data_IF_742569142230
#
_entry.id   IF_742569142230
#
_cell.length_a   1.000
_cell.length_b   1.000
_cell.length_c   1.000
_cell.angle_alpha   90.00
_cell.angle_beta   90.00
_cell.angle_gamma   90.00
#
_symmetry.space_group_name_H-M   'P 1'
#
loop_
_entity.id
_entity.type
_entity.pdbx_description
1 polymer ?
#
# COMPACT_ATOMS: atom_id res chain seq x y z
N UNK A 1 25.05 -7.49 11.96
CA UNK A 1 23.87 -7.24 10.80
C UNK A 1 23.25 -7.51 11.33
N UNK A 2 21.66 -7.16 11.72
CA UNK A 2 20.79 -7.45 12.27
C UNK A 2 20.04 -7.94 11.34
N UNK A 3 19.13 -9.19 11.76
CA UNK A 3 18.19 -9.94 10.56
C UNK A 3 17.39 -9.17 10.21
N UNK A 4 16.74 -7.91 10.52
CA UNK A 4 16.59 -6.90 9.49
C UNK A 4 17.07 -6.91 8.69
N UNK A 5 18.23 -6.48 8.10
CA UNK A 5 18.99 -5.94 7.08
C UNK A 5 19.05 -7.12 5.93
N UNK A 6 18.82 -7.83 6.65
CA UNK A 6 18.91 -9.61 5.33
C UNK A 6 17.63 -9.24 4.98
N UNK A 7 16.47 -9.48 5.57
CA UNK A 7 15.09 -9.13 4.54
C UNK A 7 15.59 -8.34 3.48
N UNK A 8 15.43 -6.88 3.88
CA UNK A 8 15.37 -5.66 3.33
C UNK A 8 16.61 -6.07 1.86
N UNK A 9 17.51 -6.62 2.40
CA UNK A 9 18.87 -6.08 1.17
C UNK A 9 18.30 -7.82 -0.01
N UNK A 10 17.42 -8.93 0.45
CA UNK A 10 16.96 -9.82 -0.28
C UNK A 10 16.01 -9.50 -1.02
N UNK A 11 14.91 -8.59 -0.47
CA UNK A 11 13.69 -8.21 -0.77
C UNK A 11 14.10 -7.40 -2.08
N UNK A 12 15.34 -6.18 -1.72
CA UNK A 12 15.97 -5.17 -2.77
C UNK A 12 16.58 -5.84 -4.29
N UNK A 13 17.36 -6.96 -3.78
CA UNK A 13 18.09 -7.72 -4.48
C UNK A 13 17.13 -8.58 -5.48
N UNK A 14 16.11 -9.11 -4.94
CA UNK A 14 14.89 -9.49 -5.96
C UNK A 14 14.41 -8.27 -6.85
N UNK A 15 14.01 -7.69 -6.05
CA UNK A 15 13.82 -6.20 -7.03
C UNK A 15 13.82 -5.26 -8.27
N UNK A 16 15.74 -5.32 -7.81
CA UNK A 16 16.80 -5.19 -8.44
C UNK A 16 16.96 -5.98 -9.82
N UNK A 17 16.90 -7.61 -9.96
CA UNK A 17 17.03 -8.67 -10.48
C UNK A 17 15.65 -8.64 -11.58
N UNK A 18 14.54 -8.59 -10.93
CA UNK A 18 13.57 -9.02 -11.75
C UNK A 18 12.98 -7.66 -11.94
N UNK A 19 12.30 -6.69 -11.48
CA UNK A 19 11.54 -5.35 -11.24
C UNK A 19 12.64 -4.15 -11.34
N UNK A 20 13.41 -4.09 -11.84
CA UNK A 20 14.11 -2.78 -11.99
C UNK A 20 13.07 -1.72 -12.89
N UNK A 21 12.98 -0.72 -12.49
CA UNK A 21 11.49 0.01 -13.24
C UNK A 21 12.30 0.57 -15.02
N UNK A 22 13.21 0.68 -15.22
CA UNK A 22 13.55 1.04 -16.53
C UNK A 22 12.86 -0.16 -17.41
N UNK A 23 13.62 -1.18 -17.11
CA UNK A 23 13.74 -2.70 -17.79
C UNK A 23 12.35 -3.10 -18.05
N UNK A 24 11.44 -2.90 -16.65
CA UNK A 24 9.94 -3.35 -16.68
C UNK A 24 9.24 -2.35 -18.12
N UNK A 25 9.89 -0.37 -17.75
CA UNK A 25 9.49 0.39 -18.99
C UNK A 25 9.47 -0.23 -20.12
N UNK A 26 10.54 -1.22 -20.09
CA UNK A 26 11.41 -1.42 -22.00
C UNK A 26 10.32 -2.80 -22.26
N UNK A 27 10.13 -3.15 -21.12
CA UNK A 27 9.48 -4.27 -21.50
C UNK A 27 8.02 -4.78 -22.45
N UNK A 28 8.10 -5.84 -23.56
CA UNK A 28 7.47 -5.14 -24.41
C UNK A 28 5.58 -6.48 -23.98
N UNK A 29 5.81 -6.95 -22.80
CA UNK A 29 4.56 -7.64 -22.55
C UNK A 29 5.25 -7.54 -20.97
N UNK A 30 4.19 -8.82 -19.75
CA UNK A 30 3.89 -8.98 -18.82
C UNK A 30 4.65 -9.97 -18.25
N UNK A 31 5.36 -10.81 -19.33
CA UNK A 31 6.05 -12.20 -19.00
C UNK A 31 6.90 -12.27 -17.53
N UNK A 32 7.12 -11.15 -17.54
CA UNK A 32 8.33 -10.74 -16.23
C UNK A 32 7.62 -10.63 -14.84
N UNK A 33 6.13 -10.53 -14.69
CA UNK A 33 5.43 -10.89 -13.62
C UNK A 33 5.61 -12.05 -13.11
N UNK A 34 5.90 -12.87 -13.72
CA UNK A 34 5.49 -14.74 -13.30
C UNK A 34 6.42 -14.88 -12.75
N UNK A 35 7.71 -14.12 -13.51
CA UNK A 35 9.37 -14.81 -12.85
C UNK A 35 9.61 -14.11 -11.34
N UNK A 36 9.01 -12.85 -11.28
CA UNK A 36 9.19 -12.31 -9.85
C UNK A 36 8.56 -12.62 -9.10
N UNK A 37 6.83 -13.09 -9.11
CA UNK A 37 6.07 -13.73 -8.57
C UNK A 37 6.78 -14.94 -8.08
N UNK A 38 7.63 -15.71 -8.56
CA UNK A 38 7.64 -17.14 -8.29
C UNK A 38 9.58 -16.48 -7.58
N UNK A 39 9.99 -16.37 -7.70
CA UNK A 39 11.11 -15.57 -6.79
C UNK A 39 10.45 -15.32 -5.58
N UNK A 40 9.20 -14.48 -5.48
CA UNK A 40 8.89 -14.04 -4.50
C UNK A 40 8.20 -14.83 -3.12
N UNK A 41 7.68 -16.09 -4.13
CA UNK A 41 7.06 -16.52 -3.47
C UNK A 41 7.83 -18.38 -2.83
N UNK A 42 9.29 -18.24 -3.62
CA UNK A 42 10.17 -18.93 -3.27
C UNK A 42 10.76 -18.69 -2.08
N UNK A 43 10.61 -17.33 -1.96
CA UNK A 43 11.44 -16.32 -1.29
C UNK A 43 10.82 -16.47 0.60
N UNK A 44 9.35 -16.93 0.17
CA UNK A 44 8.53 -16.54 1.56
C UNK A 44 7.95 -15.30 1.42
N UNK A 45 8.01 -14.43 0.72
CA UNK A 45 8.04 -12.72 1.08
C UNK A 45 6.50 -12.45 0.52
N UNK A 46 5.64 -13.48 -0.16
CA UNK A 46 4.03 -13.22 0.14
C UNK A 46 3.79 -14.04 0.90
N UNK A 47 3.97 -14.44 1.70
CA UNK A 47 3.22 -15.02 3.10
C UNK A 47 3.93 -14.52 4.18
N UNK A 48 5.01 -13.57 4.17
CA UNK A 48 5.56 -13.37 5.13
C UNK A 48 4.99 -12.82 6.95
N UNK A 49 3.54 -12.14 6.51
CA UNK A 49 2.65 -11.93 7.74
C UNK A 49 1.76 -13.48 8.12
N UNK A 50 1.82 -14.43 7.72
CA UNK A 50 1.02 -15.58 7.79
C UNK A 50 2.35 -16.55 8.57
N UNK A 51 1.90 -17.00 9.98
CA UNK A 51 2.11 -17.43 11.01
C UNK A 51 2.64 -19.32 9.90
N UNK A 52 3.33 -19.84 10.78
CA UNK A 52 4.00 -21.44 10.33
C UNK A 52 3.09 -22.19 9.98
N UNK A 53 2.37 -22.09 11.24
CA UNK A 53 1.13 -22.97 11.69
C UNK A 53 -0.13 -23.21 10.40
N UNK A 54 -0.29 -21.71 9.48
CA UNK A 54 -0.93 -21.71 8.61
C UNK A 54 -0.17 -21.80 7.01
N UNK A 55 1.29 -22.28 7.18
CA UNK A 55 2.12 -22.48 5.69
C UNK A 55 2.45 -21.53 5.81
N UNK A 56 2.76 -20.29 6.22
CA UNK A 56 3.57 -19.02 6.10
C UNK A 56 5.10 -19.18 6.40
N UNK A 57 5.71 -17.46 6.28
CA UNK A 57 7.18 -17.59 6.79
C UNK A 57 7.00 -17.12 8.50
N UNK A 58 5.85 -16.56 9.05
CA UNK A 58 6.43 -16.41 9.96
C UNK A 58 6.52 -14.97 10.67
N UNK A 59 7.10 -13.87 9.30
CA UNK A 59 8.00 -13.12 9.89
C UNK A 59 7.37 -12.37 10.53
N UNK A 60 7.61 -10.94 11.28
CA UNK A 60 7.04 -10.59 12.29
C UNK A 60 6.09 -9.43 11.44
N UNK A 61 5.33 -8.47 12.14
CA UNK A 61 4.64 -6.90 11.32
C UNK A 61 5.79 -5.93 10.69
N UNK A 62 6.59 -5.78 11.69
CA UNK A 62 7.70 -5.03 11.00
C UNK A 62 8.50 -5.22 9.63
N UNK A 63 9.06 -6.31 9.75
CA UNK A 63 9.25 -7.29 8.42
C UNK A 63 8.61 -7.09 7.15
N UNK A 64 7.40 -7.93 6.99
CA UNK A 64 6.27 -7.61 6.03
C UNK A 64 6.37 -5.85 5.99
N UNK A 65 6.15 -4.61 6.48
CA UNK A 65 6.07 -3.16 6.55
C UNK A 65 7.52 -2.76 5.56
N UNK A 66 8.82 -3.82 6.38
CA UNK A 66 9.55 -3.10 5.20
C UNK A 66 9.79 -3.74 3.85
N UNK A 67 9.48 -4.64 3.66
CA UNK A 67 8.78 -4.83 1.95
C UNK A 67 8.30 -4.68 1.37
N UNK A 68 7.20 -3.84 2.12
CA UNK A 68 6.04 -3.21 1.22
C UNK A 68 6.85 -1.76 1.16
N UNK A 69 7.93 -0.98 1.65
CA UNK A 69 8.12 0.21 1.86
C UNK A 69 9.34 -0.39 0.34
N UNK A 70 10.03 -1.13 0.83
CA UNK A 70 11.04 -1.89 -0.55
C UNK A 70 10.33 -1.86 -1.98
N UNK A 71 8.82 -2.50 -1.92
CA UNK A 71 8.25 -2.70 -2.78
C UNK A 71 7.54 -1.07 -3.85
N UNK A 72 7.27 -0.43 -3.03
CA UNK A 72 6.80 1.10 -3.12
C UNK A 72 7.91 1.77 -3.77
N UNK A 73 9.35 1.46 -3.07
CA UNK A 73 10.71 2.11 -4.16
C UNK A 73 11.09 1.50 -5.50
N UNK A 74 10.22 0.22 -5.85
CA UNK A 74 10.77 -0.09 -6.76
C UNK A 74 9.27 -0.02 -8.07
N UNK A 75 8.42 0.85 -7.09
CA UNK A 75 6.89 1.15 -7.88
C UNK A 75 6.51 -0.58 -8.56
N UNK A 76 6.68 -1.53 -7.52
CA UNK A 76 6.30 -2.82 -8.26
C UNK A 76 4.73 -2.85 -8.72
N UNK A 77 4.35 -3.06 -10.03
CA UNK A 77 3.05 -3.22 -10.40
C UNK A 77 2.67 -4.95 -9.93
N UNK A 78 2.97 -5.82 -8.76
CA UNK A 78 2.13 -6.90 -8.61
C UNK A 78 1.43 -6.78 -7.18
N UNK A 79 0.51 -7.77 -7.06
CA UNK A 79 -0.54 -7.83 -5.83
C UNK A 79 0.18 -8.23 -4.43
N UNK A 80 1.87 -7.79 -4.48
CA UNK A 80 2.16 -8.33 -3.17
C UNK A 80 1.69 -7.47 -1.79
N UNK A 81 1.49 -6.40 -1.85
CA UNK A 81 0.74 -5.96 -0.52
C UNK A 81 -0.40 -6.36 -0.36
N UNK A 82 -1.17 -6.69 -1.23
CA UNK A 82 -2.84 -7.29 -1.29
C UNK A 82 -2.59 -8.88 -0.80
N UNK A 83 -1.77 -9.21 -1.06
CA UNK A 83 -1.69 -10.63 -1.04
C UNK A 83 -0.93 -10.60 0.41
N UNK A 84 0.13 -9.90 1.19
CA UNK A 84 0.44 -9.99 2.64
C UNK A 84 -0.73 -9.52 3.33
N UNK A 85 -1.32 -8.44 3.04
CA UNK A 85 -3.07 -8.28 3.67
C UNK A 85 -4.03 -9.04 3.79
N UNK A 86 -3.90 -9.94 2.61
CA UNK A 86 -5.36 -11.11 2.74
C UNK A 86 -4.94 -12.01 3.39
N UNK A 87 -3.31 -12.46 3.61
CA UNK A 87 -2.86 -13.70 4.24
C UNK A 87 -2.81 -13.27 5.67
N UNK A 88 -2.43 -12.07 5.95
CA UNK A 88 -2.66 -11.27 7.60
C UNK A 88 -4.10 -11.57 8.09
N UNK A 89 -5.30 -11.23 7.33
CA UNK A 89 -6.24 -11.11 7.59
C UNK A 89 -6.61 -12.96 8.08
N UNK A 90 -6.91 -13.48 6.69
CA UNK A 90 -7.05 -15.07 6.87
C UNK A 90 -6.52 -15.20 8.50
N UNK A 91 -5.53 -15.54 8.41
CA UNK A 91 -4.42 -15.87 9.46
C UNK A 91 -5.20 -15.99 10.77
N UNK A 92 -5.69 -14.32 11.20
CA UNK A 92 -6.50 -13.73 12.15
C UNK A 92 -7.84 -13.89 12.09
N UNK A 93 -8.20 -14.78 11.16
CA UNK A 93 -9.53 -15.13 11.26
C UNK A 93 -9.75 -16.52 11.25
N UNK A 94 -8.13 -17.34 11.78
CA UNK A 94 -8.26 -18.92 11.47
C UNK A 94 -8.68 -19.74 10.33
N UNK A 95 -8.48 -19.57 9.37
CA UNK A 95 -8.70 -19.51 8.03
C UNK A 95 -7.88 -20.11 7.04
N UNK A 96 -7.59 -21.02 6.88
CA UNK A 96 -6.18 -21.43 6.08
C UNK A 96 -5.98 -20.61 4.56
N UNK A 97 -4.50 -20.44 4.60
CA UNK A 97 -3.91 -19.40 3.63
C UNK A 97 -3.91 -19.67 2.29
N UNK A 98 -4.82 -19.72 1.20
CA UNK A 98 -4.34 -20.65 -0.15
C UNK A 98 -3.09 -19.52 -0.81
N UNK A 99 -2.22 -20.42 -1.69
CA UNK A 99 -1.16 -20.04 -2.46
C UNK A 99 -1.79 -19.25 -3.72
N UNK A 100 -1.29 -18.28 -4.07
CA UNK A 100 -1.16 -17.56 -5.35
C UNK A 100 -1.81 -16.11 -4.86
N UNK A 101 -1.91 -15.39 -6.27
CA UNK A 101 -2.38 -14.26 -5.58
C UNK A 101 -3.92 -13.70 -5.19
N UNK A 102 -3.65 -12.68 -3.77
CA UNK A 102 -4.92 -12.21 -3.28
C UNK A 102 -5.44 -10.93 -3.61
N UNK A 103 -6.87 -10.58 -3.57
CA UNK A 103 -7.24 -9.14 -3.53
C UNK A 103 -7.85 -8.78 -2.53
N UNK A 104 -8.21 -7.92 -1.76
CA UNK A 104 -8.54 -8.00 -0.56
C UNK A 104 -9.31 -6.57 -0.84
N UNK A 105 -10.68 -6.75 -0.37
CA UNK A 105 -11.98 -5.86 -0.33
C UNK A 105 -13.16 -5.84 1.07
N UNK A 106 -13.48 -4.92 0.90
CA UNK A 106 -13.34 -3.64 0.00
C UNK A 106 -12.39 -2.80 0.61
N UNK A 107 -11.52 -1.71 -0.45
CA UNK A 107 -10.65 -0.75 -0.63
C UNK A 107 -11.34 0.84 0.21
N UNK A 108 -12.67 0.97 -0.64
CA UNK A 108 -13.13 1.98 -0.41
C UNK A 108 -14.08 2.31 0.82
N UNK A 109 -14.17 3.28 1.53
CA UNK A 109 -14.92 3.07 3.05
C UNK A 109 -16.66 2.98 2.82
N UNK A 110 -17.03 3.83 1.44
CA UNK A 110 -18.89 3.70 1.57
C UNK A 110 -19.01 2.02 0.73
N UNK A 111 -18.09 1.58 0.18
CA UNK A 111 -18.17 0.03 -0.42
C UNK A 111 -18.61 -0.80 0.49
N UNK A 112 -19.56 -2.04 0.49
CA UNK A 112 -19.63 -2.92 1.41
C UNK A 112 -19.86 -4.37 0.80
N UNK A 113 -19.44 -5.37 1.66
CA UNK A 113 -19.66 -6.83 1.44
C UNK A 113 -20.94 -7.50 2.25
N UNK A 114 -21.74 -8.12 2.17
CA UNK A 114 -22.75 -8.19 3.49
C UNK A 114 -23.09 -10.05 2.67
N UNK A 115 -23.81 -10.55 4.11
CA UNK A 115 -23.97 -11.68 4.33
C UNK A 115 -25.13 -12.06 4.13
N UNK A 116 -25.90 -12.41 3.66
CA UNK A 116 -27.18 -12.78 3.86
C UNK A 116 -27.34 -14.34 4.60
N UNK A 117 -29.20 -14.52 5.02
CA UNK A 117 -29.54 -15.42 5.98
C UNK A 117 -29.02 -16.76 5.64
N UNK A 118 -28.78 -17.19 4.49
CA UNK A 118 -28.60 -18.45 3.92
C UNK A 118 -27.04 -18.86 3.58
N UNK A 119 -25.90 -17.73 4.45
CA UNK A 119 -24.25 -17.57 4.19
C UNK A 119 -24.16 -17.00 3.37
N UNK A 120 -24.63 -16.25 2.37
CA UNK A 120 -24.06 -16.34 0.64
C UNK A 120 -23.53 -14.63 0.85
N UNK A 121 -22.98 -14.50 -0.21
CA UNK A 121 -22.36 -13.27 -0.09
C UNK A 121 -23.14 -11.86 -0.93
N UNK A 122 -23.04 -10.83 -0.99
CA UNK A 122 -23.90 -9.89 -1.65
C UNK A 122 -23.10 -8.31 -1.31
N UNK A 123 -23.13 -7.65 -2.78
CA UNK A 123 -22.46 -6.51 -2.28
C UNK A 123 -21.54 -6.12 -3.79
N UNK A 124 -21.02 -4.96 -4.08
CA UNK A 124 -20.56 -4.10 -5.02
C UNK A 124 -19.30 -3.56 -4.36
N UNK A 125 -18.12 -3.67 -4.76
CA UNK A 125 -16.83 -3.02 -4.32
C UNK A 125 -16.22 -3.06 -5.63
N UNK A 126 -15.53 -1.22 -5.58
CA UNK A 126 -15.54 -0.75 -6.48
C UNK A 126 -13.69 -0.76 -5.96
N UNK A 127 -13.09 -0.93 -7.70
CA UNK A 127 -12.06 -0.05 -7.84
C UNK A 127 -10.74 -1.29 -7.09
N UNK A 128 -10.82 -2.56 -7.05
CA UNK A 128 -10.41 -3.18 -6.62
C UNK A 128 -9.08 -3.55 -7.19
N UNK A 129 -7.42 -3.40 -6.41
CA UNK A 129 -6.59 -3.38 -7.11
C UNK A 129 -6.16 -4.68 -7.42
N UNK A 130 -5.77 -5.38 -8.47
CA UNK A 130 -5.68 -6.89 -8.82
C UNK A 130 -6.60 -7.82 -9.06
N UNK A 131 -8.23 -7.14 -8.51
CA UNK A 131 -8.70 -8.45 -8.68
C UNK A 131 -8.79 -9.29 -9.72
N UNK A 132 -8.90 -8.62 -10.71
CA UNK A 132 -8.45 -9.29 -12.49
C UNK A 132 -7.70 -10.46 -12.18
N UNK A 133 -5.99 -10.68 -11.83
CA UNK A 133 -5.30 -10.84 -11.80
C UNK A 133 -5.35 -11.99 -10.54
N UNK A 134 -6.01 -11.58 -9.41
CA UNK A 134 -5.95 -12.70 -7.99
C UNK A 134 -6.65 -13.85 -8.23
N UNK A 135 -6.43 -15.34 -7.70
CA UNK A 135 -6.82 -16.46 -7.45
C UNK A 135 -8.30 -16.03 -6.49
N UNK A 136 -7.92 -15.54 -5.45
CA UNK A 136 -8.88 -15.41 -4.29
C UNK A 136 -8.99 -13.52 -4.25
N UNK A 137 -10.49 -13.96 -3.66
CA UNK A 137 -10.77 -12.80 -3.00
C UNK A 137 -11.09 -12.49 -1.58
N UNK A 138 -10.23 -11.84 -1.02
CA UNK A 138 -10.51 -11.76 0.28
C UNK A 138 -11.62 -10.51 1.19
N UNK A 139 -12.63 -10.92 1.66
CA UNK A 139 -13.55 -9.68 1.75
C UNK A 139 -13.64 -9.47 3.53
N UNK A 140 -13.71 -8.46 3.59
CA UNK A 140 -13.71 -7.68 5.19
C UNK A 140 -15.45 -7.43 5.24
N UNK A 141 -16.03 -7.64 6.16
CA UNK A 141 -17.42 -8.12 6.77
C UNK A 141 -17.71 -7.78 7.79
N UNK A 142 -18.16 -6.22 7.98
CA UNK A 142 -19.05 -5.57 8.95
C UNK A 142 -20.30 -6.21 9.22
N UNK A 143 -21.03 -7.22 9.85
CA UNK A 143 -21.56 -7.84 10.52
C UNK A 143 -22.42 -7.49 12.28
N UNK A 144 -23.62 -7.02 12.36
CA UNK A 144 -24.00 -7.38 13.74
C UNK A 144 -23.10 -7.11 14.54
N UNK A 145 -22.12 -5.68 14.30
CA UNK A 145 -20.99 -5.55 15.74
C UNK A 145 -19.99 -6.01 15.32
N UNK A 146 -19.90 -7.65 14.62
CA UNK A 146 -18.55 -7.76 14.30
C UNK A 146 -18.22 -7.91 13.36
N UNK A 147 -16.67 -8.45 12.95
CA UNK A 147 -15.94 -8.63 11.66
C UNK A 147 -15.86 -9.76 11.24
N UNK A 148 -16.08 -10.17 10.27
CA UNK A 148 -16.16 -11.11 9.49
C UNK A 148 -15.04 -11.53 8.19
N UNK A 149 -14.27 -12.51 8.20
CA UNK A 149 -13.09 -12.43 6.81
C UNK A 149 -13.78 -13.61 6.13
N UNK A 150 -14.14 -13.32 4.98
CA UNK A 150 -14.95 -14.49 3.78
C UNK A 150 -13.59 -14.69 3.15
N UNK A 151 -13.26 -15.81 2.71
CA UNK A 151 -12.28 -16.34 1.41
C UNK A 151 -13.27 -16.83 0.26
N UNK A 152 -13.15 -15.78 -1.00
CA UNK A 152 -13.96 -16.25 -2.44
C UNK A 152 -13.05 -16.89 -3.21
N UNK A 153 -13.15 -17.66 -4.09
CA UNK A 153 -12.75 -18.30 -5.46
C UNK A 153 -13.40 -16.92 -6.14
N UNK A 154 -11.79 -16.14 -6.79
CA UNK A 154 -12.38 -15.26 -8.14
C UNK A 154 -13.84 -15.20 -8.98
N UNK A 155 -13.48 -16.84 -9.35
CA UNK A 155 -14.41 -17.15 -10.67
C UNK A 155 -15.64 -17.36 -9.91
N UNK A 156 -15.69 -17.46 -8.88
CA UNK A 156 -17.29 -17.16 -8.05
C UNK A 156 -17.86 -15.98 -7.98
N UNK A 157 -16.69 -14.46 -8.13
CA UNK A 157 -17.31 -13.66 -8.37
C UNK A 157 -17.58 -12.81 -10.13
N UNK A 158 -18.76 -12.19 -10.31
CA UNK A 158 -18.22 -10.98 -11.49
C UNK A 158 -17.21 -9.93 -11.56
N UNK A 159 -16.64 -10.48 -12.17
CA UNK A 159 -14.97 -9.28 -12.46
C UNK A 159 -15.30 -8.14 -13.29
N UNK A 160 -15.23 -6.85 -13.43
CA UNK A 160 -15.67 -5.96 -14.46
C UNK A 160 -14.45 -4.96 -14.19
N UNK A 161 -12.98 -5.50 -14.92
CA UNK A 161 -11.68 -4.91 -15.16
C UNK A 161 -11.95 -3.66 -15.74
N UNK A 162 -11.00 -2.55 -15.39
CA UNK A 162 -10.64 -1.41 -15.73
C UNK A 162 -8.80 -1.36 -15.16
N UNK A 163 -8.20 -0.36 -16.22
CA UNK A 163 -7.20 -0.16 -15.93
C UNK A 163 -7.14 1.03 -15.00
N UNK A 164 -5.97 1.58 -13.92
CA UNK A 164 -5.98 2.62 -12.90
C UNK A 164 -5.57 3.69 -13.43
N UNK A 165 -5.27 4.84 -13.10
CA UNK A 165 -4.61 5.62 -13.74
C UNK A 165 -3.12 5.46 -14.04
N UNK A 166 -2.42 4.39 -13.29
CA UNK A 166 -1.51 3.82 -13.38
C UNK A 166 -0.72 2.56 -14.64
N UNK A 167 -2.08 2.36 -15.06
CA UNK A 167 -2.35 1.07 -15.73
C UNK A 167 -1.86 -0.32 -15.37
N UNK A 168 -2.19 -0.24 -13.77
CA UNK A 168 -2.18 -1.05 -12.75
C UNK A 168 -3.93 -2.18 -12.81
N UNK A 169 -4.06 -2.81 -13.28
CA UNK A 169 -5.13 -3.81 -13.23
C UNK A 169 -6.35 -3.58 -12.06
N UNK A 170 -7.44 -2.56 -11.97
CA UNK A 170 -8.15 -2.70 -10.82
C UNK A 170 -9.04 -3.39 -11.75
N UNK A 171 -10.35 -3.63 -10.32
CA UNK A 171 -11.84 -4.10 -10.70
C UNK A 171 -13.28 -3.10 -10.12
N UNK A 172 -14.01 -3.47 -10.79
CA UNK A 172 -15.26 -3.15 -9.54
C UNK A 172 -15.45 -5.17 -9.66
N UNK A 173 -15.56 -5.55 -7.97
CA UNK A 173 -15.89 -6.75 -8.17
C UNK A 173 -17.33 -7.28 -7.38
N UNK A 174 -18.25 -7.56 -8.13
CA UNK A 174 -19.78 -8.25 -7.86
C UNK A 174 -19.88 -9.62 -6.65
N UNK A 175 -20.59 -9.80 -6.13
CA UNK A 175 -20.99 -10.40 -5.32
C UNK A 175 -22.74 -10.24 -5.15
N UNK A 176 -23.27 -11.59 -6.15
CA UNK A 176 -24.57 -11.80 -6.42
C UNK A 176 -24.64 -13.18 -5.93
N UNK A 177 -24.93 -13.54 -4.44
CA UNK A 177 -25.34 -14.77 -4.11
C UNK A 177 -24.17 -15.77 -3.77
N UNK A 178 -22.89 -15.48 -3.52
CA UNK A 178 -21.77 -15.92 -4.11
C UNK A 178 -21.68 -16.77 -2.78
N UNK A 179 -20.92 -17.70 -3.14
CA UNK A 179 -20.61 -18.89 -1.92
C UNK A 179 -19.22 -18.82 -1.64
N UNK A 180 -18.77 -18.48 -0.41
CA UNK A 180 -17.73 -18.12 0.36
C UNK A 180 -16.73 -19.64 0.56
N UNK A 181 -15.36 -19.99 0.32
CA UNK A 181 -14.95 -21.30 0.68
C UNK A 181 -14.76 -21.31 2.19
N UNK A 182 -14.42 -19.99 2.57
CA UNK A 182 -14.63 -20.14 4.28
C UNK A 182 -15.40 -18.88 4.78
N UNK A 183 -15.74 -18.57 5.75
CA UNK A 183 -16.25 -17.57 6.57
C UNK A 183 -16.07 -17.41 7.70
N UNK A 184 -15.18 -16.31 8.62
CA UNK A 184 -15.20 -16.97 10.14
C UNK A 184 -14.74 -15.47 10.97
N UNK A 185 -15.32 -15.00 11.85
CA UNK A 185 -15.11 -13.89 12.63
C UNK A 185 -13.44 -13.71 12.78
N UNK A 186 -13.30 -12.34 12.38
CA UNK A 186 -11.78 -11.47 13.09
C UNK A 186 -11.76 -11.92 14.63
N UNK A 187 -10.50 -12.68 14.70
CA UNK A 187 -10.25 -13.12 16.20
C UNK A 187 -9.66 -11.56 17.00
N UNK A 188 -9.72 -11.46 18.13
CA UNK A 188 -9.03 -10.56 19.15
C UNK A 188 -9.55 -9.78 19.33
N UNK A 189 -9.14 -8.61 19.63
CA UNK A 189 -9.87 -7.20 19.74
C UNK A 189 -9.99 -6.35 17.84
N UNK A 190 -9.39 -7.04 16.72
CA UNK A 190 -9.64 -6.54 15.53
C UNK A 190 -10.81 -6.57 15.24
N UNK A 191 -11.03 -5.71 14.38
CA UNK A 191 -12.40 -4.93 13.71
C UNK A 191 -12.26 -4.51 12.22
N UNK A 192 -13.65 -4.10 11.73
CA UNK A 192 -13.56 -3.59 9.98
C UNK A 192 -12.66 -2.20 10.34
N UNK A 193 -12.27 -1.65 11.51
CA UNK A 193 -11.39 -0.18 11.29
C UNK A 193 -9.92 -0.82 11.65
N UNK A 194 -9.21 -1.83 11.81
CA UNK A 194 -8.34 -2.39 11.66
C UNK A 194 -7.39 -2.69 10.68
N UNK A 195 -8.84 -3.46 9.57
CA UNK A 195 -8.53 -3.63 8.78
C UNK A 195 -8.59 -2.62 7.53
N UNK A 196 -9.02 -1.60 8.07
CA UNK A 196 -8.68 -0.25 7.01
C UNK A 196 -7.37 0.51 7.87
N UNK A 197 -7.18 0.46 8.55
CA UNK A 197 -5.63 0.96 9.50
C UNK A 197 -4.62 0.83 8.55
N UNK A 198 -4.63 -0.81 8.81
CA UNK A 198 -3.84 -1.87 8.44
C UNK A 198 -3.58 -1.22 6.43
N UNK A 199 -4.26 -0.95 5.89
CA UNK A 199 -4.62 -0.87 4.59
C UNK A 199 -4.28 0.29 4.50
N UNK A 200 -4.19 1.49 5.22
CA UNK A 200 -3.84 2.58 5.42
C UNK A 200 -2.37 3.03 5.59
N UNK A 201 -1.89 2.45 6.26
CA UNK A 201 -0.40 2.15 6.85
C UNK A 201 0.41 1.24 5.74
N UNK A 202 -0.34 0.50 5.03
CA UNK A 202 0.42 0.15 3.94
C UNK A 202 0.47 0.59 2.63
N UNK A 203 -0.26 1.74 2.38
CA UNK A 203 -0.46 2.40 0.90
C UNK A 203 0.87 3.47 2.00
N UNK A 204 0.70 4.49 3.01
CA UNK A 204 1.49 5.32 3.17
C UNK A 204 3.12 4.82 3.07
N UNK A 205 3.43 3.37 3.32
CA UNK A 205 4.65 2.82 3.24
C UNK A 205 4.91 2.65 1.75
N UNK A 206 4.34 2.54 0.71
CA UNK A 206 4.31 2.34 -0.67
C UNK A 206 4.42 3.83 -1.35
N UNK A 207 4.07 4.43 -0.75
CA UNK A 207 4.16 6.19 -1.08
C UNK A 207 5.52 6.74 -0.74
N UNK A 208 5.68 6.17 0.53
CA UNK A 208 7.21 6.60 1.11
C UNK A 208 8.53 6.27 0.50
N UNK A 209 8.24 5.38 0.17
CA UNK A 209 9.11 4.39 -0.81
C UNK A 209 9.12 4.75 -2.28
N UNK A 210 8.08 5.15 -2.59
CA UNK A 210 7.94 5.79 -4.39
C UNK A 210 8.43 7.07 -4.05
N UNK A 211 8.11 8.09 -2.90
CA UNK A 211 8.40 9.38 -3.07
C UNK A 211 10.25 9.36 -2.51
N UNK A 212 10.62 8.20 -2.11
CA UNK A 212 12.29 8.09 -1.80
C UNK A 212 12.85 7.69 -3.57
N UNK A 213 12.28 7.35 -4.56
CA UNK A 213 12.92 7.03 -5.75
C UNK A 213 12.66 7.83 -6.34
N UNK A 214 11.65 8.96 -6.87
CA UNK A 214 11.41 10.33 -7.51
C UNK A 214 12.73 11.16 -6.68
N UNK A 215 12.41 11.19 -5.85
CA UNK A 215 13.21 12.17 -4.77
C UNK A 215 14.95 11.88 -5.82
N UNK A 216 15.56 10.64 -5.80
CA UNK A 216 16.94 10.22 -6.60
C UNK A 216 16.49 10.60 -7.94
N UNK A 217 15.72 10.08 -8.54
CA UNK A 217 15.75 10.81 -10.15
C UNK A 217 15.68 12.07 -10.01
N UNK A 218 14.65 13.15 -9.78
CA UNK A 218 15.09 14.32 -9.82
C UNK A 218 16.46 15.20 -9.19
N UNK A 219 17.01 14.08 -8.29
CA UNK A 219 18.18 14.70 -7.89
C UNK A 219 19.26 14.11 -8.82
N UNK A 220 19.12 13.28 -9.49
CA UNK A 220 20.89 12.63 -10.32
C UNK A 220 20.27 13.38 -11.73
N UNK A 221 19.15 13.41 -11.84
CA UNK A 221 18.56 14.22 -13.16
C UNK A 221 19.20 15.92 -13.42
N UNK A 222 18.91 16.49 -12.00
CA UNK A 222 19.27 17.61 -11.99
C UNK A 222 21.03 17.67 -11.64
N UNK A 223 21.69 16.79 -11.19
CA UNK A 223 22.96 16.77 -11.50
C UNK A 223 23.59 16.46 -12.93
N UNK A 224 23.32 15.93 -13.58
CA UNK A 224 23.69 15.29 -14.94
C UNK A 224 22.79 16.08 -16.05
N UNK A 225 21.99 16.62 -16.19
CA UNK A 225 21.14 17.76 -16.81
C UNK A 225 21.82 19.06 -16.85
N UNK A 226 22.53 19.74 -18.54
CA UNK A 226 23.55 20.94 -18.17
C UNK A 226 22.23 21.36 -19.21
N UNK A 227 22.31 22.48 -18.64
CA UNK A 227 22.09 24.39 -19.66
C UNK A 227 22.43 25.34 -18.67
N UNK A 228 22.74 26.27 -19.89
CA UNK A 228 23.34 27.21 -19.70
C UNK A 228 24.80 27.12 -18.86
N UNK A 229 25.54 26.11 -19.73
CA UNK A 229 27.01 25.73 -19.70
C UNK A 229 27.29 25.14 -18.03
N UNK A 230 25.96 24.74 -17.61
CA UNK A 230 26.28 24.04 -15.99
C UNK A 230 25.28 23.35 -16.06
N UNK A 231 25.25 22.09 -14.91
CA UNK A 231 24.21 21.14 -13.88
C UNK A 231 23.31 21.91 -13.62
N UNK A 232 22.17 21.58 -13.91
CA UNK A 232 20.71 22.41 -13.54
C UNK A 232 20.49 22.58 -12.12
N UNK A 233 21.26 21.20 -11.56
CA UNK A 233 21.43 22.04 -9.48
C UNK A 233 22.25 22.80 -9.35
N UNK A 234 22.75 23.48 -9.87
CA UNK A 234 23.42 24.77 -9.38
C UNK A 234 22.22 26.37 -9.45
N UNK A 235 21.00 25.68 -9.85
CA UNK A 235 20.40 26.64 -10.16
C UNK A 235 19.39 26.98 -8.95
N UNK A 236 19.29 28.56 -7.99
CA UNK A 236 18.79 27.98 -6.84
C UNK A 236 17.08 28.00 -7.42
N UNK A 237 16.33 27.86 -8.10
CA UNK A 237 15.15 27.67 -8.20
C UNK A 237 14.85 25.76 -7.94
N UNK A 238 15.83 25.46 -8.73
CA UNK A 238 16.25 24.03 -9.04
C UNK A 238 16.77 23.53 -7.69
N UNK A 239 17.13 24.21 -6.78
CA UNK A 239 17.63 23.47 -5.04
C UNK A 239 16.76 24.25 -4.69
N UNK A 240 15.86 24.99 -4.68
CA UNK A 240 14.59 24.97 -3.87
C UNK A 240 13.78 24.24 -3.68
N UNK A 241 13.23 23.43 -5.09
CA UNK A 241 12.38 22.56 -5.42
C UNK A 241 12.89 20.97 -5.39
N UNK A 242 14.22 20.94 -5.12
CA UNK A 242 15.15 19.66 -4.73
C UNK A 242 15.05 19.89 -3.12
N UNK A 243 15.08 20.75 -2.80
CA UNK A 243 14.59 20.90 -0.96
C UNK A 243 13.39 20.79 -0.41
N UNK A 244 12.28 21.05 -1.04
CA UNK A 244 10.90 20.88 -0.83
C UNK A 244 10.19 19.60 -1.34
N UNK A 245 11.35 18.89 -2.05
CA UNK A 245 10.97 17.36 -2.15
C UNK A 245 11.53 16.83 -1.25
N UNK A 246 12.63 17.00 -0.97
CA UNK A 246 13.40 16.06 -0.10
C UNK A 246 12.47 16.30 1.21
N UNK A 247 12.14 17.38 1.86
CA UNK A 247 11.16 17.98 3.22
C UNK A 247 9.87 17.10 2.72
N UNK A 248 9.44 16.92 1.81
CA UNK A 248 8.29 16.40 1.63
C UNK A 248 8.21 14.67 1.39
N UNK A 249 9.42 14.09 1.30
CA UNK A 249 9.93 12.82 1.30
C UNK A 249 10.06 12.45 2.52
N UNK A 250 10.38 13.58 3.23
CA UNK A 250 11.24 13.13 4.38
C UNK A 250 10.07 12.88 6.05
N UNK A 251 9.02 13.65 5.57
CA UNK A 251 8.07 13.58 6.71
C UNK A 251 7.17 12.70 6.34
N UNK A 252 6.81 12.14 4.90
CA UNK A 252 5.97 11.63 4.51
C UNK A 252 6.63 9.65 5.04
N UNK A 253 8.11 9.55 4.64
CA UNK A 253 8.66 8.57 5.10
C UNK A 253 8.39 8.39 7.18
N UNK A 254 8.68 9.17 7.48
CA UNK A 254 8.65 9.28 8.79
C UNK A 254 7.20 9.28 9.07
N UNK A 255 6.34 9.25 9.02
CA UNK A 255 4.59 9.20 9.65
C UNK A 255 4.41 8.07 9.05
N UNK A 256 4.78 7.31 7.89
CA UNK A 256 4.21 6.23 7.34
C UNK A 256 5.12 5.33 8.53
N UNK A 257 6.13 5.60 8.66
CA UNK A 257 7.55 4.52 9.09
C UNK A 257 6.82 4.58 10.96
N UNK A 258 6.51 5.95 11.51
CA UNK A 258 5.54 5.66 13.01
C UNK A 258 4.53 4.98 12.72
N UNK A 259 3.35 4.83 11.97
CA UNK A 259 2.15 4.36 12.08
C UNK A 259 2.72 3.14 12.06
N UNK A 260 3.68 2.25 10.75
CA UNK A 260 3.87 0.95 10.85
C UNK A 260 4.23 0.84 12.59
N UNK A 261 5.14 1.29 13.13
CA UNK A 261 5.53 0.92 14.50
C UNK A 261 5.13 1.08 15.62
N UNK A 262 3.89 1.66 14.99
CA UNK A 262 2.68 1.74 16.41
C UNK A 262 1.80 0.30 16.35
N UNK A 263 1.41 0.01 14.89
CA UNK A 263 1.10 -1.19 14.44
C UNK A 263 1.36 -2.33 14.69
N UNK A 264 2.86 -2.36 14.87
CA UNK A 264 3.56 -3.36 15.43
C UNK A 264 3.79 -3.80 17.09
N UNK A 265 4.14 -2.82 17.59
CA UNK A 265 4.59 -2.41 18.65
C UNK A 265 3.93 -2.07 19.91
N UNK A 266 2.40 -1.69 19.77
CA UNK A 266 1.42 -1.46 20.25
C UNK A 266 -0.42 -1.78 19.94
N UNK A 267 0.20 -3.14 19.70
CA UNK A 267 -1.32 -3.43 18.52
C UNK A 267 -2.53 -3.41 19.09
N UNK A 268 -2.90 -2.95 20.72
CA UNK A 268 -3.50 -3.17 21.53
C UNK A 268 -4.35 -1.71 21.98
N UNK A 269 -3.36 -0.50 21.36
CA UNK A 269 -3.72 1.26 21.46
C UNK A 269 -4.23 1.44 20.25
N UNK A 270 -5.33 0.75 20.15
CA UNK A 270 -6.15 1.34 19.26
C UNK A 270 -6.26 3.08 18.60
N UNK A 271 -6.20 4.09 19.80
CA UNK A 271 -6.17 4.96 20.07
C UNK A 271 -5.15 5.67 19.35
N UNK A 272 -3.75 5.17 19.50
CA UNK A 272 -2.39 5.57 18.91
C UNK A 272 -2.68 5.03 17.24
N UNK A 273 -3.01 3.78 17.22
CA UNK A 273 -3.00 3.19 15.97
C UNK A 273 -3.94 4.46 14.85
N UNK A 274 -4.98 4.26 15.14
CA UNK A 274 -5.45 5.60 14.88
C UNK A 274 -5.14 6.64 14.30
N UNK A 275 -4.79 7.12 15.46
CA UNK A 275 -4.13 8.87 15.43
C UNK A 275 -2.43 8.55 14.26
N UNK A 276 -2.46 7.81 14.42
CA UNK A 276 -1.00 7.27 13.56
C UNK A 276 -0.89 7.49 12.31
N UNK A 277 -1.74 5.91 12.05
CA UNK A 277 -2.16 5.79 10.76
C UNK A 277 -3.02 6.82 9.81
N UNK A 278 -3.89 7.71 9.96
CA UNK A 278 -4.80 8.81 9.87
C UNK A 278 -3.85 10.08 9.23
N UNK A 279 -2.84 10.10 10.11
CA UNK A 279 -1.81 11.22 10.48
C UNK A 279 -0.84 10.32 8.97
N UNK A 280 -0.52 9.49 8.83
CA UNK A 280 0.61 8.85 8.03
C UNK A 280 -0.64 8.82 6.68
N UNK A 281 -1.75 8.49 6.32
CA UNK A 281 -2.61 8.37 5.03
C UNK A 281 -2.66 10.27 4.46
N UNK A 282 -3.21 11.06 5.81
CA UNK A 282 -3.31 12.82 5.68
C UNK A 282 -1.69 13.00 4.81
N UNK A 283 -0.60 12.90 5.62
CA UNK A 283 0.36 13.33 5.32
C UNK A 283 1.23 12.62 4.00
N UNK A 284 1.05 11.42 3.76
CA UNK A 284 1.36 11.08 2.35
C UNK A 284 0.43 11.22 1.13
N UNK A 285 -0.18 11.46 1.52
CA UNK A 285 -1.37 11.78 0.52
C UNK A 285 -0.89 13.65 -0.07
N UNK A 286 -1.01 13.88 0.84
CA UNK A 286 -0.35 15.81 0.42
C UNK A 286 0.75 15.60 -0.40
N UNK A 287 2.32 15.09 -0.01
CA UNK A 287 3.31 14.76 -0.51
C UNK A 287 3.15 13.94 -1.29
N UNK A 288 2.26 13.00 -1.89
CA UNK A 288 1.66 13.17 -3.11
C UNK A 288 1.66 14.34 -4.36
N UNK A 289 0.85 15.21 -3.33
CA UNK A 289 0.27 16.48 -4.64
C UNK A 289 1.73 16.95 -5.22
N UNK A 290 2.06 17.18 -4.05
CA UNK A 290 3.34 18.39 -3.81
C UNK A 290 4.78 17.96 -4.31
N UNK A 291 5.29 16.61 -4.27
CA UNK A 291 6.08 15.83 -4.67
C UNK A 291 6.32 15.53 -6.28
N UNK A 292 5.04 14.65 -6.59
CA UNK A 292 4.98 14.96 -7.67
C UNK A 292 4.82 15.94 -8.84
N UNK A 293 4.21 17.01 -8.72
CA UNK A 293 4.50 18.64 -9.16
C UNK A 293 5.92 18.72 -9.25
N UNK A 294 6.34 18.83 -8.15
CA UNK A 294 8.38 19.18 -8.09
C UNK A 294 9.11 18.15 -8.87
N UNK A 295 9.14 16.98 -8.91
CA UNK A 295 9.66 15.83 -9.74
C UNK A 295 9.31 16.34 -11.16
N UNK A 296 8.00 16.45 -11.57
CA UNK A 296 7.96 16.28 -13.01
C UNK A 296 8.44 18.31 -13.29
N UNK A 297 8.14 19.18 -12.32
CA UNK A 297 9.00 20.29 -12.55
C UNK A 297 10.88 20.57 -12.96
N UNK A 298 10.97 19.55 -12.30
CA UNK A 298 13.19 19.54 -12.12
C UNK A 298 12.89 18.79 -13.26
N UNK A 299 12.62 17.12 -13.91
CA UNK A 299 12.65 16.95 -15.15
C UNK A 299 12.57 17.71 -16.13
N UNK A 300 11.35 18.62 -16.09
CA UNK A 300 10.94 19.35 -17.49
C UNK A 300 10.12 17.88 -18.07
N UNK A 301 10.30 18.68 -19.71
CA UNK A 301 9.25 17.68 -20.59
C UNK A 301 9.81 16.38 -20.70
N UNK A 302 10.92 15.91 -20.09
CA UNK A 302 11.08 14.52 -20.40
C UNK A 302 10.48 13.56 -19.10
N UNK A 303 9.91 14.21 -18.42
CA UNK A 303 9.31 13.58 -17.19
C UNK A 303 8.13 13.41 -17.51
N UNK A 304 7.58 13.76 -18.25
CA UNK A 304 5.98 13.60 -19.20
C UNK A 304 6.33 12.66 -20.35
N UNK A 305 7.54 11.76 -20.62
CA UNK A 305 7.47 11.06 -21.99
C UNK A 305 7.47 9.63 -21.35
N UNK A 306 6.98 8.41 -22.23
CA UNK A 306 6.98 6.76 -21.89
C UNK A 306 8.91 6.90 -21.63
N UNK A 307 9.40 7.97 -22.20
CA UNK A 307 11.43 7.43 -21.86
C UNK A 307 11.64 7.48 -20.70
N UNK A 308 11.15 8.16 -19.87
CA UNK A 308 11.37 8.14 -18.95
C UNK A 308 10.80 7.58 -17.64
N UNK A 309 11.21 6.94 -16.79
CA UNK A 309 10.80 6.04 -15.87
C UNK A 309 9.87 6.30 -14.85
N UNK A 310 10.05 8.08 -14.32
CA UNK A 310 9.28 8.93 -13.66
C UNK A 310 7.39 8.90 -13.56
N UNK A 311 6.97 8.64 -15.12
CA UNK A 311 5.62 8.16 -15.27
C UNK A 311 4.80 7.16 -14.03
N UNK A 312 6.19 6.60 -14.29
CA UNK A 312 5.52 4.87 -13.54
C UNK A 312 5.48 4.95 -11.92
N UNK A 313 6.20 6.11 -11.15
CA UNK A 313 6.24 6.50 -10.16
C UNK A 313 4.86 7.40 -9.81
N UNK A 314 4.67 8.34 -10.55
CA UNK A 314 3.86 9.37 -10.16
C UNK A 314 2.49 8.89 -10.37
N UNK A 315 2.06 8.28 -11.57
CA UNK A 315 0.65 7.47 -11.60
C UNK A 315 0.46 6.59 -10.79
N UNK A 316 1.55 5.79 -9.92
CA UNK A 316 1.04 4.86 -9.27
C UNK A 316 1.08 5.51 -7.82
N UNK A 317 1.58 6.85 -7.10
CA UNK A 317 1.43 7.42 -5.72
C UNK A 317 -0.11 8.08 -6.05
N UNK A 318 -0.66 8.69 -7.28
CA UNK A 318 -1.91 8.73 -7.21
C UNK A 318 -2.82 8.03 -7.06
N UNK A 319 -2.65 6.32 -7.37
CA UNK A 319 -3.35 5.33 -7.64
C UNK A 319 -3.64 4.81 -6.08
N UNK A 320 -2.60 4.82 -5.25
CA UNK A 320 -2.64 4.63 -3.94
C UNK A 320 -2.95 5.82 -2.88
N UNK A 321 -2.85 6.95 -3.53
CA UNK A 321 -3.43 8.26 -2.30
C UNK A 321 -5.26 7.61 -2.06
N UNK A 322 -5.37 6.86 -2.85
CA UNK A 322 -7.37 6.57 -2.67
C UNK A 322 -7.65 5.17 -1.75
N UNK A 323 -6.68 4.47 -1.87
CA UNK A 323 -6.96 3.60 -1.59
C UNK A 323 -6.93 3.41 -0.36
N UNK A 324 -7.90 2.87 0.40
CA UNK A 324 -8.89 2.80 1.81
C UNK A 324 -8.38 4.02 2.79
N UNK A 325 -9.27 5.51 2.03
CA UNK A 325 -9.28 6.35 2.29
C UNK A 325 -8.25 7.40 2.09
N UNK A 326 -8.69 8.53 1.26
CA UNK A 326 -7.67 9.90 0.88
C UNK A 326 -7.56 10.47 1.97
N UNK A 327 -6.59 11.62 1.68
CA UNK A 327 -6.38 12.62 2.73
C UNK A 327 -7.23 13.18 3.73
N UNK A 328 -8.78 13.57 2.33
CA UNK A 328 -9.86 14.47 3.02
C UNK A 328 -10.59 13.59 3.93
N UNK A 329 -11.17 12.33 4.35
CA UNK A 329 -11.80 10.98 4.50
C UNK A 329 -10.88 11.00 6.09
N UNK A 330 -9.47 10.96 5.97
CA UNK A 330 -9.22 10.83 7.08
C UNK A 330 -8.97 11.96 8.12
N UNK A 331 -8.42 13.10 7.46
CA UNK A 331 -9.06 14.43 8.04
C UNK A 331 -9.78 14.55 8.55
N UNK A 332 -11.13 14.51 8.10
CA UNK A 332 -12.39 14.36 8.82
C UNK A 332 -12.54 13.48 10.31
N UNK A 333 -12.23 12.38 9.79
CA UNK A 333 -12.44 11.47 11.13
C UNK A 333 -11.02 12.12 12.45
N UNK A 334 -9.73 12.28 12.00
CA UNK A 334 -8.72 12.41 12.78
C UNK A 334 -8.89 14.24 13.87
N UNK A 335 -9.92 15.17 12.72
CA UNK A 335 -10.32 16.46 13.19
C UNK A 335 -11.34 16.29 14.38
N UNK A 336 -12.50 15.36 14.02
CA UNK A 336 -13.35 15.03 14.40
C UNK A 336 -12.87 14.73 16.86
N UNK A 337 -12.14 13.80 16.36
CA UNK A 337 -10.90 13.14 17.42
C UNK A 337 -10.36 14.51 18.38
N UNK A 338 -9.86 15.40 17.50
CA UNK A 338 -9.54 16.40 17.82
C UNK A 338 -10.20 17.58 18.80
N UNK A 339 -11.13 17.43 17.63
CA UNK A 339 -12.31 18.25 18.66
C UNK A 339 -12.86 17.76 19.66
N UNK A 340 -12.71 16.56 20.03
CA UNK A 340 -13.51 16.08 21.02
C UNK A 340 -12.97 15.95 22.30
N UNK A 341 -11.78 15.55 21.90
CA UNK A 341 -11.11 15.86 22.95
C UNK A 341 -9.95 17.17 23.40
N UNK A 342 -9.72 18.30 22.46
CA UNK A 342 -9.65 19.81 22.78
C UNK A 342 -8.49 19.34 22.52
N UNK A 343 -7.69 20.82 22.61
CA UNK A 343 -6.55 21.12 22.09
C UNK A 343 -5.27 20.99 23.29
N UNK A 344 -5.56 20.64 24.23
CA UNK A 344 -4.83 20.88 25.46
C UNK A 344 -4.29 19.26 25.39
N UNK A 345 -5.45 18.53 24.91
CA UNK A 345 -5.09 16.81 24.90
C UNK A 345 -4.57 16.05 23.83
N UNK A 346 -4.21 17.05 22.79
CA UNK A 346 -3.09 16.62 21.28
C UNK A 346 -2.02 16.06 21.77
N UNK A 347 -1.08 17.30 23.08
CA UNK A 347 0.04 16.52 23.20
C UNK A 347 0.54 15.12 24.35
N UNK A 348 -0.90 15.08 24.90
CA UNK A 348 -0.83 13.69 25.75
C UNK A 348 -1.29 12.55 24.35
N UNK A 349 -1.79 12.44 23.79
CA UNK A 349 -2.23 11.71 22.80
C UNK A 349 -1.61 11.41 21.90
N UNK A 350 -0.34 12.65 21.37
CA UNK A 350 0.88 12.27 20.92
C UNK A 350 2.07 11.21 21.43
N UNK A 351 2.13 11.69 22.69
CA UNK A 351 2.82 10.85 23.51
C UNK A 351 2.71 9.88 24.44
N UNK A 352 1.59 9.13 24.69
CA UNK A 352 1.37 8.31 25.28
C UNK A 352 1.15 6.83 24.52
N UNK A 353 2.66 6.18 24.14
CA UNK A 353 2.72 5.38 23.31
C UNK A 353 2.48 3.97 24.25
#
# INVERSE_FOLDING_TARGET
MSDDNLLIDATTKIFEDLCDPQNINAAKDDSWKQLLWNALEESGLTSAWVPEEFGGAGASISDGFSIIEVAGKFAVPIALPETLLGGWLLSNANINVPKGIMAVAPTRPRDKVTIHSNGTLNGQVRGVPFASEADHIVAAIEDAGSTKVALVAKNNCEIKSFSGLSGAPRATVLFDNVDAISIHNLQGDLSYRSVKLMGATIRSLQIGGALMAILELATEHAKTRVAFEKPIAKFQAVQHNLAKLANETAAAVAVANSAADTLANSPNNEQAIFFEASSAKIRTGEAVGEGTAIAHQVLGAIGFTEEHILHRFTQRLWDWRDDFGNESEWAVELGALVAENGAAALWPLLTTR
#
